data_IF_710118205299
#
_entry.id   IF_710118205299
#
_cell.length_a   1.000
_cell.length_b   1.000
_cell.length_c   1.000
_cell.angle_alpha   90.00
_cell.angle_beta   90.00
_cell.angle_gamma   90.00
#
_symmetry.space_group_name_H-M   'P 1'
#
loop_
_entity.id
_entity.type
_entity.pdbx_description
1 polymer ?
#
# COMPACT_ATOMS: atom_id res chain seq x y z
N UNK A 1 2.10 -21.61 13.09
CA UNK A 1 1.09 -20.39 13.10
C UNK A 1 1.68 -19.57 12.53
N UNK A 2 1.58 -19.31 11.03
CA UNK A 2 2.08 -18.55 9.91
C UNK A 2 2.60 -17.01 10.49
N UNK A 3 3.66 -16.85 11.36
CA UNK A 3 3.31 -15.37 11.74
C UNK A 3 3.72 -14.11 10.88
N UNK A 4 2.16 -13.41 10.50
CA UNK A 4 1.95 -12.49 9.64
C UNK A 4 3.27 -11.40 9.97
N UNK A 5 3.90 -11.03 9.51
CA UNK A 5 5.39 -9.96 9.81
C UNK A 5 4.87 -8.78 8.49
N UNK A 6 4.07 -9.60 7.64
CA UNK A 6 3.54 -8.53 6.60
C UNK A 6 2.49 -8.32 6.95
N UNK A 7 2.26 -6.85 6.20
CA UNK A 7 1.38 -5.93 6.89
C UNK A 7 -0.35 -6.89 6.58
N UNK A 8 -1.57 -6.40 7.29
CA UNK A 8 -2.64 -7.02 7.06
C UNK A 8 -3.10 -6.90 5.68
N UNK A 9 -3.26 -7.95 5.36
CA UNK A 9 -3.97 -8.34 3.85
C UNK A 9 -4.88 -7.27 3.41
N UNK A 10 -5.66 -6.43 4.19
CA UNK A 10 -5.83 -5.26 3.57
C UNK A 10 -5.41 -3.73 3.19
N UNK A 11 -4.36 -4.30 3.97
CA UNK A 11 -3.20 -2.61 2.66
C UNK A 11 -2.27 -3.56 1.94
N UNK A 12 -2.28 -4.73 1.94
CA UNK A 12 -1.89 -5.11 0.56
C UNK A 12 -2.50 -5.07 -0.76
N UNK A 13 -3.80 -5.40 -0.52
CA UNK A 13 -4.62 -4.54 -1.58
C UNK A 13 -4.92 -3.34 -2.22
N UNK A 14 -4.69 -2.57 -1.15
CA UNK A 14 -4.12 -0.81 -1.58
C UNK A 14 -2.87 -0.98 -2.62
N UNK A 15 -1.33 -1.65 -2.56
CA UNK A 15 -0.51 -1.02 -2.33
C UNK A 15 -0.21 -2.07 -4.23
N UNK A 16 -1.29 -3.15 -4.61
CA UNK A 16 -1.39 -3.70 -5.37
C UNK A 16 -2.41 -2.92 -6.35
N UNK A 17 -2.97 -2.17 -6.07
CA UNK A 17 -3.57 -0.94 -6.80
C UNK A 17 -3.15 -0.68 -7.56
N UNK A 18 -2.20 0.29 -6.60
CA UNK A 18 -0.88 1.76 -6.88
C UNK A 18 0.01 1.20 -7.70
N UNK A 19 0.46 -0.10 -8.12
CA UNK A 19 1.22 -0.92 -8.54
C UNK A 19 0.50 -0.87 -10.24
N UNK A 20 -0.44 -1.49 -9.98
CA UNK A 20 -0.93 -1.84 -11.19
C UNK A 20 -1.10 -0.54 -11.85
N UNK A 21 -1.68 0.85 -11.26
CA UNK A 21 -1.87 2.05 -12.24
C UNK A 21 -0.54 2.58 -12.47
N UNK A 22 0.87 2.58 -11.42
CA UNK A 22 1.96 2.74 -12.05
C UNK A 22 2.37 2.36 -12.90
N UNK A 23 2.26 1.17 -13.20
CA UNK A 23 2.40 0.23 -14.40
C UNK A 23 1.86 0.33 -15.77
N UNK A 24 1.07 0.99 -15.57
CA UNK A 24 0.15 0.92 -16.74
C UNK A 24 0.40 2.77 -17.37
N UNK A 25 0.60 3.76 -16.30
CA UNK A 25 1.20 4.77 -16.52
C UNK A 25 2.91 4.58 -17.36
N UNK A 26 3.72 4.49 -16.39
CA UNK A 26 5.05 3.92 -16.97
C UNK A 26 5.17 3.49 -18.43
N UNK A 27 4.40 2.51 -18.55
CA UNK A 27 3.72 2.18 -20.16
C UNK A 27 3.57 2.85 -20.84
N UNK A 28 2.65 3.66 -20.39
CA UNK A 28 2.25 4.55 -21.81
C UNK A 28 2.89 5.86 -21.81
N UNK A 29 3.71 6.24 -21.27
CA UNK A 29 4.93 7.30 -21.41
C UNK A 29 6.41 6.52 -22.46
N UNK A 30 6.38 5.23 -22.24
CA UNK A 30 7.55 4.40 -22.85
C UNK A 30 7.32 4.41 -24.28
N UNK A 31 5.91 4.14 -24.24
CA UNK A 31 5.09 3.58 -25.93
C UNK A 31 4.95 4.57 -27.13
N UNK A 32 5.72 5.65 -26.60
CA UNK A 32 5.08 7.01 -26.91
C UNK A 32 4.22 8.25 -26.37
N UNK A 33 4.33 9.51 -26.20
CA UNK A 33 3.24 9.90 -25.62
C UNK A 33 1.74 9.85 -25.32
N UNK A 34 1.43 8.88 -25.10
CA UNK A 34 -0.13 8.47 -25.50
C UNK A 34 -0.95 8.97 -24.04
N UNK A 35 -0.74 10.21 -23.66
CA UNK A 35 -1.44 11.13 -22.83
C UNK A 35 -2.51 10.40 -22.47
N UNK A 36 -3.25 9.61 -23.21
CA UNK A 36 -5.07 9.57 -22.57
C UNK A 36 -4.54 8.18 -21.62
N UNK A 37 -3.69 7.12 -22.06
CA UNK A 37 -3.68 5.85 -21.15
C UNK A 37 -2.42 6.69 -20.09
N UNK A 38 -1.56 7.49 -19.79
CA UNK A 38 -0.96 8.24 -18.75
C UNK A 38 -2.35 8.41 -18.14
N UNK A 39 -3.12 9.42 -18.18
CA UNK A 39 -4.06 9.75 -17.68
C UNK A 39 -4.98 8.72 -16.90
N UNK A 40 -5.10 7.57 -17.25
CA UNK A 40 -5.94 6.69 -16.66
C UNK A 40 -5.01 5.86 -15.63
N UNK A 41 -3.93 5.80 -16.11
CA UNK A 41 -3.23 5.34 -15.03
C UNK A 41 -2.95 6.52 -14.22
N UNK A 42 -2.95 7.69 -14.42
CA UNK A 42 -3.23 8.05 -13.08
C UNK A 42 -4.42 8.31 -11.96
N UNK A 43 -5.54 8.29 -12.97
CA UNK A 43 -6.63 7.84 -12.00
C UNK A 43 -6.31 6.63 -11.21
N UNK A 44 -6.48 5.17 -12.17
CA UNK A 44 -5.61 3.98 -10.96
C UNK A 44 -4.98 4.11 -9.65
N UNK A 45 -3.60 5.23 -9.53
CA UNK A 45 -2.78 5.33 -8.89
C UNK A 45 -3.68 6.43 -7.67
N UNK A 46 -4.91 7.25 -8.10
CA UNK A 46 -5.52 8.40 -7.85
C UNK A 46 -6.68 7.31 -6.38
N UNK A 47 -7.30 6.48 -7.63
CA UNK A 47 -8.28 5.35 -6.54
C UNK A 47 -7.35 4.39 -5.77
N UNK A 48 -6.61 3.86 -6.01
CA UNK A 48 -5.32 2.95 -5.25
C UNK A 48 -5.22 3.75 -3.73
N UNK A 49 -4.60 5.39 -4.06
CA UNK A 49 -4.49 6.19 -2.98
C UNK A 49 -5.82 6.40 -1.94
N UNK A 50 -6.91 6.45 -2.30
CA UNK A 50 -8.20 6.52 -1.81
C UNK A 50 -8.25 5.14 -1.17
N UNK A 51 -8.25 4.44 -1.67
CA UNK A 51 -8.64 2.88 -1.10
C UNK A 51 -7.31 2.66 -0.13
N UNK A 52 -5.91 3.30 0.21
CA UNK A 52 -5.03 3.36 0.89
C UNK A 52 -5.31 3.95 1.97
N UNK A 53 -6.19 4.76 1.93
CA UNK A 53 -6.47 5.99 3.22
C UNK A 53 -7.71 5.38 3.72
N UNK A 54 -8.85 4.96 2.81
CA UNK A 54 -10.08 3.67 3.86
C UNK A 54 -9.54 2.96 4.66
N UNK A 55 -8.21 1.83 3.84
CA UNK A 55 -7.94 0.73 4.65
C UNK A 55 -6.96 1.23 5.69
N UNK A 56 -6.69 2.21 6.17
CA UNK A 56 -5.85 2.94 7.08
C UNK A 56 -4.22 2.15 7.09
N UNK A 57 -3.58 1.74 5.56
CA UNK A 57 -2.72 1.36 5.47
C UNK A 57 -1.24 2.23 6.51
N UNK A 58 -1.32 2.93 7.56
CA UNK A 58 -0.32 3.31 8.36
C UNK A 58 -0.57 2.79 9.44
N UNK A 59 -1.37 2.72 9.68
CA UNK A 59 -1.99 2.17 11.14
C UNK A 59 -1.47 0.35 11.36
N UNK A 60 -1.57 -0.27 10.27
CA UNK A 60 -0.99 -1.66 9.74
C UNK A 60 0.57 -1.94 9.91
N UNK A 61 1.41 -0.78 10.13
CA UNK A 61 2.73 -0.53 10.33
C UNK A 61 2.70 -0.53 11.76
N UNK A 62 2.12 0.09 12.85
CA UNK A 62 1.80 0.23 13.98
C UNK A 62 2.57 -1.12 14.80
N UNK A 63 3.52 -1.22 15.38
CA UNK A 63 4.00 -2.48 15.97
C UNK A 63 3.40 -2.41 17.71
N UNK A 64 2.83 -3.13 18.18
CA UNK A 64 2.45 -3.30 19.48
C UNK A 64 3.41 -3.14 20.53
N UNK A 65 2.74 -1.89 21.30
CA UNK A 65 2.89 -1.23 22.66
C UNK A 65 4.10 -1.58 23.13
N UNK A 66 4.96 -0.54 23.73
CA UNK A 66 6.34 -1.15 24.45
C UNK A 66 6.28 -2.09 25.14
N UNK A 67 7.32 -2.69 25.62
CA UNK A 67 7.06 -3.98 26.48
C UNK A 67 6.84 -3.29 28.10
N UNK A 68 5.66 -4.30 28.45
CA UNK A 68 6.17 -4.22 30.42
C UNK A 68 7.63 -4.01 30.34
N UNK A 69 7.58 -3.02 31.51
CA UNK A 69 9.38 -3.20 32.01
C UNK A 69 9.13 -4.68 32.79
N UNK A 70 10.17 -5.19 32.78
CA UNK A 70 10.01 -6.33 33.69
C UNK A 70 10.30 -6.15 34.80
N UNK A 71 9.25 -6.06 35.56
CA UNK A 71 9.78 -5.92 36.95
C UNK A 71 10.30 -7.19 37.89
N UNK A 72 10.78 -6.87 38.56
CA UNK A 72 11.90 -8.25 39.29
C UNK A 72 10.86 -8.69 40.57
N UNK A 73 10.48 -9.74 40.53
CA UNK A 73 10.29 -10.26 42.08
C UNK A 73 10.03 -12.15 41.62
N UNK A 74 11.36 -13.07 41.25
CA UNK A 74 11.52 -14.70 42.14
C UNK A 74 12.33 -15.16 42.03
#
# INVERSE_FOLDING_TARGET
>A
MAGSHGGSPKSWLAVIVILIGFTVGGVALCLGPNWMLFWVGAGIIAVGGVIALVVDIFSDVIIDAPRAPLDHTS
#
